data_IF_742435125439
#
_entry.id   IF_742435125439
#
_cell.length_a   1.000
_cell.length_b   1.000
_cell.length_c   1.000
_cell.angle_alpha   90.00
_cell.angle_beta   90.00
_cell.angle_gamma   90.00
#
_symmetry.space_group_name_H-M   'P 1'
#
loop_
_entity.id
_entity.type
_entity.pdbx_description
1 polymer ?
#
# COMPACT_ATOMS: atom_id res chain seq x y z
N UNK A 1 24.18 9.98 0.77
CA UNK A 1 23.40 10.32 -0.38
C UNK A 1 21.97 9.90 0.08
N UNK A 2 20.92 10.44 0.37
CA UNK A 2 19.61 10.07 0.78
C UNK A 2 18.89 9.50 -0.25
N UNK A 3 18.22 8.90 0.07
CA UNK A 3 16.98 7.54 -0.75
C UNK A 3 16.40 8.47 -2.22
N UNK A 4 16.06 9.65 -1.77
CA UNK A 4 15.33 10.07 -2.79
C UNK A 4 16.65 11.06 -3.69
N UNK A 5 17.75 11.41 -3.85
CA UNK A 5 18.72 11.91 -4.38
C UNK A 5 19.10 10.61 -5.26
N UNK A 6 19.16 9.88 -4.72
CA UNK A 6 19.60 8.83 -5.63
C UNK A 6 18.14 7.70 -7.12
N UNK A 7 16.80 8.12 -6.23
CA UNK A 7 15.98 7.94 -7.20
C UNK A 7 15.52 8.76 -7.99
N UNK A 8 16.21 9.96 -8.02
CA UNK A 8 16.55 10.71 -8.91
C UNK A 8 17.24 11.13 -10.28
N UNK A 9 18.45 10.57 -9.24
CA UNK A 9 19.95 10.22 -10.62
C UNK A 9 19.45 9.14 -11.27
N UNK A 10 18.99 7.84 -10.80
CA UNK A 10 18.25 6.16 -11.59
C UNK A 10 17.05 6.86 -12.34
N UNK A 11 16.36 7.96 -12.03
CA UNK A 11 14.85 8.24 -12.80
C UNK A 11 15.40 8.89 -14.49
N UNK A 12 16.82 10.01 -14.01
CA UNK A 12 17.08 10.55 -15.56
C UNK A 12 17.75 9.69 -15.95
N UNK A 13 18.75 8.87 -15.30
CA UNK A 13 19.06 7.71 -16.45
C UNK A 13 18.26 6.96 -17.55
N UNK A 14 17.19 6.58 -16.48
CA UNK A 14 16.25 5.59 -17.43
C UNK A 14 15.60 6.63 -18.74
N UNK A 15 15.25 7.90 -18.25
CA UNK A 15 14.60 8.58 -18.86
C UNK A 15 15.68 9.37 -20.61
N UNK A 16 16.95 9.21 -19.70
CA UNK A 16 18.64 9.59 -20.81
C UNK A 16 18.54 8.23 -21.95
N UNK A 17 17.70 7.30 -21.42
CA UNK A 17 18.51 6.25 -22.28
C UNK A 17 17.29 5.56 -23.13
N UNK A 18 16.10 6.82 -23.32
CA UNK A 18 14.89 6.92 -24.47
C UNK A 18 14.38 5.35 -24.31
N UNK A 19 13.58 5.12 -23.69
CA UNK A 19 13.09 3.89 -23.99
C UNK A 19 12.09 4.22 -24.30
N UNK A 20 11.22 2.72 -25.13
CA UNK A 20 9.88 3.33 -25.81
C UNK A 20 8.88 3.37 -24.84
N UNK A 21 9.12 2.45 -23.36
CA UNK A 21 7.91 2.88 -22.57
C UNK A 21 8.40 2.60 -21.24
N UNK A 22 8.61 2.82 -19.93
CA UNK A 22 8.96 2.68 -18.61
C UNK A 22 7.48 1.97 -18.07
N UNK A 23 7.80 1.07 -17.32
CA UNK A 23 7.07 0.29 -16.39
C UNK A 23 7.83 1.11 -14.96
N UNK A 24 7.11 2.06 -13.72
CA UNK A 24 7.08 2.33 -12.44
C UNK A 24 6.43 1.83 -11.29
N UNK A 25 7.19 1.73 -10.64
CA UNK A 25 6.77 0.49 -9.07
C UNK A 25 6.54 2.20 -8.48
N UNK A 26 5.39 2.34 -7.37
CA UNK A 26 4.85 3.41 -6.68
C UNK A 26 4.75 4.95 -6.89
N UNK A 27 3.78 5.51 -6.38
CA UNK A 27 3.46 7.07 -7.14
C UNK A 27 4.74 7.54 -6.67
N UNK A 28 5.77 7.61 -5.80
CA UNK A 28 7.02 8.61 -5.59
C UNK A 28 7.56 8.27 -7.17
N UNK A 29 8.06 6.89 -7.40
CA UNK A 29 9.14 6.49 -8.41
C UNK A 29 8.09 7.38 -9.89
N UNK A 30 6.66 7.25 -10.23
CA UNK A 30 5.81 8.21 -11.19
C UNK A 30 6.24 9.27 -10.80
N UNK A 31 6.05 9.86 -9.99
CA UNK A 31 5.94 11.37 -10.08
C UNK A 31 7.35 11.96 -10.26
N UNK A 32 8.41 10.91 -9.79
CA UNK A 32 10.07 11.32 -10.22
C UNK A 32 10.31 11.54 -11.55
N UNK A 33 9.67 10.09 -12.36
CA UNK A 33 9.63 10.06 -13.83
C UNK A 33 8.58 11.40 -14.65
N UNK A 34 7.51 11.58 -13.97
CA UNK A 34 6.25 12.05 -14.98
C UNK A 34 7.33 13.80 -14.64
N UNK A 35 7.80 14.03 -13.53
CA UNK A 35 8.93 15.48 -14.29
C UNK A 35 9.86 15.34 -15.00
N UNK A 36 10.46 14.32 -15.63
CA UNK A 36 11.59 14.19 -16.14
C UNK A 36 11.20 14.40 -18.11
N UNK A 37 10.17 13.45 -17.84
CA UNK A 37 9.55 13.65 -19.29
C UNK A 37 8.30 13.45 -19.10
N UNK A 38 7.26 14.36 -20.55
CA UNK A 38 6.28 14.30 -20.94
C UNK A 38 5.63 13.55 -22.60
N UNK A 39 6.80 13.06 -22.53
CA UNK A 39 6.66 11.88 -24.00
C UNK A 39 6.77 10.44 -24.14
N UNK A 40 7.72 10.14 -22.87
CA UNK A 40 7.63 8.77 -23.22
C UNK A 40 6.49 7.79 -22.13
N UNK A 41 6.26 7.07 -22.64
CA UNK A 41 5.10 6.62 -21.72
C UNK A 41 5.37 6.08 -20.42
N UNK A 42 4.79 6.20 -19.36
CA UNK A 42 5.15 5.55 -18.31
C UNK A 42 4.34 4.36 -17.78
N UNK A 43 3.88 3.64 -17.60
CA UNK A 43 3.08 2.23 -17.17
C UNK A 43 3.09 2.52 -15.65
N UNK A 44 1.98 3.17 -14.67
CA UNK A 44 2.49 2.99 -13.26
C UNK A 44 1.25 1.78 -12.14
N UNK A 45 2.54 1.34 -11.61
CA UNK A 45 2.07 0.43 -10.23
C UNK A 45 2.11 1.32 -8.97
N UNK A 46 0.71 1.91 -8.60
CA UNK A 46 1.01 3.33 -7.69
C UNK A 46 -0.59 2.97 -6.67
N UNK A 47 -0.24 3.69 -5.63
CA UNK A 47 -1.23 4.21 -5.24
C UNK A 47 -2.52 5.07 -5.64
N UNK A 48 -3.24 5.71 -5.15
CA UNK A 48 -4.29 6.90 -6.22
C UNK A 48 -3.44 7.68 -6.94
N UNK A 49 -3.38 7.69 -8.29
CA UNK A 49 -2.56 8.26 -9.04
C UNK A 49 -3.49 9.72 -8.85
N UNK A 50 -4.72 10.00 -9.02
CA UNK A 50 -5.27 11.38 -8.91
C UNK A 50 -5.27 11.82 -7.68
N UNK A 51 -5.23 11.32 -6.46
CA UNK A 51 -4.44 12.27 -5.17
C UNK A 51 -3.61 12.58 -5.77
N UNK A 52 -2.48 11.82 -6.04
CA UNK A 52 -0.97 11.95 -6.31
C UNK A 52 -0.84 13.45 -7.04
N UNK A 53 -1.68 13.75 -8.16
CA UNK A 53 -2.25 14.53 -9.55
C UNK A 53 -1.08 14.31 -10.57
N UNK A 54 -0.82 12.76 -10.70
CA UNK A 54 -0.48 12.09 -11.99
C UNK A 54 -1.25 12.22 -13.16
N UNK A 55 -2.53 12.31 -12.65
CA UNK A 55 -3.47 11.72 -13.93
C UNK A 55 -4.48 12.73 -13.36
N UNK A 56 -5.36 13.16 -14.23
CA UNK A 56 -6.34 13.91 -14.57
C UNK A 56 -7.95 13.28 -14.18
N UNK A 57 -8.03 11.98 -14.32
CA UNK A 57 -9.10 10.95 -13.82
C UNK A 57 -8.53 9.54 -14.28
N UNK A 58 -8.95 8.89 -13.60
CA UNK A 58 -8.57 7.23 -13.53
C UNK A 58 -9.62 6.75 -15.35
N UNK A 59 -10.51 7.18 -15.70
CA UNK A 59 -10.82 7.10 -16.93
C UNK A 59 -10.21 7.69 -18.18
N UNK A 60 -9.59 8.70 -17.80
CA UNK A 60 -9.01 9.61 -18.65
C UNK A 60 -8.10 10.09 -18.36
N UNK A 61 -6.73 9.67 -17.98
CA UNK A 61 -5.81 9.86 -17.78
C UNK A 61 -4.99 11.27 -18.19
N UNK A 62 -5.29 11.31 -19.25
CA UNK A 62 -4.34 12.47 -19.79
C UNK A 62 -2.74 12.31 -20.30
N UNK A 63 -2.30 13.01 -20.79
CA UNK A 63 -0.75 12.85 -21.09
C UNK A 63 -0.08 11.70 -21.24
N UNK A 64 0.96 11.63 -20.28
CA UNK A 64 1.59 10.11 -21.17
C UNK A 64 2.22 9.18 -19.75
N UNK A 65 1.04 9.07 -18.58
CA UNK A 65 0.77 8.00 -17.88
C UNK A 65 -0.14 7.41 -17.72
N UNK A 66 -0.44 5.82 -17.51
CA UNK A 66 -1.46 5.38 -17.63
C UNK A 66 -0.94 4.05 -16.13
N UNK A 67 -1.81 2.86 -16.32
CA UNK A 67 -1.16 2.00 -15.32
C UNK A 67 -2.20 1.08 -14.36
N UNK A 68 -2.19 0.97 -13.06
CA UNK A 68 -2.96 0.28 -12.45
C UNK A 68 -2.55 1.12 -10.57
N UNK A 69 -4.01 1.24 -10.53
CA UNK A 69 -3.99 2.18 -8.70
C UNK A 69 -4.21 0.87 -7.50
N UNK A 70 -3.22 0.53 -6.90
CA UNK A 70 -3.94 -0.51 -5.87
C UNK A 70 -4.47 -0.04 -4.86
N UNK A 71 -4.52 1.44 -4.58
CA UNK A 71 -5.48 1.60 -3.03
C UNK A 71 -6.26 2.51 -3.61
N UNK A 72 -7.67 2.53 -4.55
CA UNK A 72 -8.15 3.60 -5.06
C UNK A 72 -9.12 4.25 -4.49
N UNK A 73 -8.63 5.32 -3.34
CA UNK A 73 -9.03 6.32 -2.69
C UNK A 73 -9.44 5.58 -1.40
N UNK A 74 -10.47 6.65 -0.44
CA UNK A 74 -10.87 6.27 0.89
C UNK A 74 -11.76 5.15 1.29
N UNK A 75 -12.27 4.50 0.16
CA UNK A 75 -13.58 3.54 0.71
C UNK A 75 -12.46 2.16 0.81
N UNK A 76 -11.05 1.83 0.55
CA UNK A 76 -10.35 0.53 0.63
C UNK A 76 -9.77 0.74 2.22
N UNK A 77 -9.44 2.52 2.84
CA UNK A 77 -9.04 2.15 3.82
C UNK A 77 -10.31 2.19 5.10
N UNK A 78 -11.87 2.75 4.45
CA UNK A 78 -12.71 2.08 5.43
C UNK A 78 -12.77 1.13 5.78
N UNK A 79 -12.90 0.25 4.31
CA UNK A 79 -12.57 -1.45 4.60
C UNK A 79 -11.72 -2.14 5.70
N UNK A 80 -10.67 -1.37 5.32
CA UNK A 80 -9.27 -1.95 5.98
C UNK A 80 -9.70 -1.94 7.67
N UNK A 81 -10.01 -0.56 7.95
CA UNK A 81 -10.46 -0.09 9.23
C UNK A 81 -11.69 -0.69 9.90
N UNK A 82 -12.42 -1.19 8.89
CA UNK A 82 -13.80 -1.92 9.77
C UNK A 82 -13.78 -3.37 10.16
N UNK A 83 -12.90 -4.04 8.65
CA UNK A 83 -12.24 -5.49 9.49
C UNK A 83 -11.60 -5.31 10.76
N UNK A 84 -10.69 -4.43 10.91
CA UNK A 84 -9.62 -4.09 12.07
C UNK A 84 -10.56 -4.25 13.34
N UNK A 85 -11.20 -3.40 12.93
CA UNK A 85 -12.35 -3.30 14.31
C UNK A 85 -13.26 -4.47 14.27
N UNK A 86 -13.74 -5.01 13.46
CA UNK A 86 -14.52 -5.91 13.41
C UNK A 86 -13.83 -7.36 14.35
N UNK A 87 -12.28 -7.22 13.84
CA UNK A 87 -11.38 -8.49 14.69
C UNK A 87 -10.65 -7.88 16.25
N UNK A 88 -10.91 -6.39 16.70
CA UNK A 88 -10.97 -5.91 17.57
C UNK A 88 -11.59 -5.04 18.36
N UNK A 89 -13.00 -5.72 19.11
CA UNK A 89 -13.32 -5.57 19.50
C UNK A 89 -13.64 -3.91 20.87
N UNK A 90 -13.69 -2.72 20.25
CA UNK A 90 -13.58 -1.97 21.60
C UNK A 90 -12.03 -0.95 21.14
N UNK A 91 -11.35 -1.41 19.53
CA UNK A 91 -10.26 -0.92 19.50
C UNK A 91 -10.64 1.01 19.16
N UNK A 92 -9.90 1.85 20.26
CA UNK A 92 -10.37 3.54 19.52
C UNK A 92 -8.62 3.68 19.29
N UNK A 93 -7.54 3.45 19.05
CA UNK A 93 -6.39 3.61 18.77
C UNK A 93 -5.27 2.88 17.85
N UNK A 94 -5.75 3.19 16.61
CA UNK A 94 -4.46 2.00 15.46
C UNK A 94 -3.54 2.76 15.02
N UNK A 95 -2.23 2.03 15.34
CA UNK A 95 -0.81 2.57 14.96
C UNK A 95 -1.28 2.24 13.81
N UNK A 96 -0.58 3.44 12.38
CA UNK A 96 -0.60 3.52 11.36
C UNK A 96 0.80 3.15 10.54
N UNK A 97 1.79 1.70 10.59
CA UNK A 97 2.91 1.70 10.16
C UNK A 97 3.00 2.20 8.55
N UNK A 98 3.42 3.39 8.25
CA UNK A 98 3.43 3.97 6.92
C UNK A 98 5.07 5.03 7.10
N UNK A 99 5.70 5.20 6.08
CA UNK A 99 6.66 6.15 5.54
C UNK A 99 6.23 7.76 5.82
N UNK A 100 7.48 8.43 6.23
CA UNK A 100 6.61 9.90 6.70
C UNK A 100 6.22 10.65 5.32
N UNK A 101 6.73 10.09 4.44
CA UNK A 101 5.85 10.67 2.80
C UNK A 101 4.41 10.66 2.88
N UNK A 102 4.31 8.95 3.11
CA UNK A 102 2.95 9.00 2.79
C UNK A 102 1.91 9.67 4.33
N UNK A 103 2.40 9.42 5.06
CA UNK A 103 1.49 10.89 6.15
C UNK A 103 1.02 11.83 5.70
N UNK A 104 1.90 12.51 5.01
CA UNK A 104 2.08 14.13 4.49
C UNK A 104 0.93 14.02 2.99
N UNK A 105 1.06 12.66 2.75
CA UNK A 105 0.31 12.48 0.94
C UNK A 105 -1.16 13.02 1.41
N UNK A 106 -1.71 12.88 0.02
CA UNK A 106 -3.50 12.41 0.04
C UNK A 106 -4.28 11.46 0.59
N UNK A 107 -2.79 10.23 0.47
CA UNK A 107 -3.64 9.09 0.88
C UNK A 107 -3.49 8.92 2.52
N UNK A 108 -2.43 9.87 3.16
CA UNK A 108 -2.28 9.62 4.60
C UNK A 108 -3.48 10.87 5.22
N UNK A 109 -3.75 11.43 4.01
CA UNK A 109 -5.41 12.24 4.24
C UNK A 109 -6.31 11.49 4.57
N UNK A 110 -6.50 10.34 3.33
CA UNK A 110 -7.02 8.97 3.27
C UNK A 110 -7.33 8.45 4.51
N UNK A 111 -6.75 8.36 4.62
CA UNK A 111 -6.91 7.01 6.21
C UNK A 111 -6.89 7.87 7.43
N UNK A 112 -6.78 9.27 7.38
CA UNK A 112 -7.25 9.76 9.09
C UNK A 112 -8.46 10.04 8.50
N UNK A 113 -9.32 10.51 7.18
CA UNK A 113 -10.61 10.77 7.28
C UNK A 113 -11.71 9.62 6.90
N UNK A 114 -11.20 8.03 6.92
CA UNK A 114 -11.21 6.90 7.27
C UNK A 114 -11.14 6.56 8.76
N UNK A 115 -9.97 6.42 9.00
CA UNK A 115 -9.89 6.72 10.77
C UNK A 115 -11.48 7.29 11.46
N UNK A 116 -11.59 8.74 10.97
CA UNK A 116 -12.71 9.37 11.83
C UNK A 116 -13.58 8.44 11.61
N UNK A 117 -14.15 8.48 10.45
CA UNK A 117 -15.59 7.54 10.08
C UNK A 117 -15.51 6.20 10.45
N UNK A 118 -14.40 5.82 10.90
CA UNK A 118 -14.65 4.55 11.36
C UNK A 118 -14.96 4.79 12.98
N UNK A 119 -14.84 5.72 13.90
CA UNK A 119 -14.65 6.22 15.28
C UNK A 119 -13.12 5.71 16.15
N UNK A 120 -11.98 5.52 15.24
CA UNK A 120 -10.93 5.58 15.78
C UNK A 120 -10.05 6.80 15.63
N UNK A 121 -8.35 6.56 16.52
CA UNK A 121 -7.72 7.34 16.62
C UNK A 121 -6.55 7.20 15.69
N UNK A 122 -5.84 7.47 14.48
CA UNK A 122 -4.89 7.00 13.81
C UNK A 122 -3.57 7.53 14.57
N UNK A 123 -2.98 6.84 14.79
CA UNK A 123 -1.85 7.20 15.59
C UNK A 123 -0.32 6.47 14.87
N UNK A 124 0.61 7.43 15.20
CA UNK A 124 2.33 7.46 14.88
C UNK A 124 2.99 6.51 15.70
N UNK A 125 4.45 7.41 15.58
CA UNK A 125 4.88 8.10 14.69
C UNK A 125 5.00 7.66 13.53
N UNK A 126 5.71 8.34 12.53
CA UNK A 126 5.52 8.27 11.08
C UNK A 126 7.10 6.80 11.09
N UNK A 127 7.30 6.48 9.80
CA UNK A 127 8.67 6.19 9.74
C UNK A 127 9.67 7.19 9.57
N UNK A 128 10.92 7.44 9.55
CA UNK A 128 11.68 8.46 8.90
C UNK A 128 12.19 7.74 8.03
N UNK A 129 12.96 8.53 7.35
CA UNK A 129 14.10 8.56 5.84
C UNK A 129 14.67 8.11 6.95
N UNK A 130 16.10 7.09 6.33
CA UNK A 130 15.90 5.98 5.19
C UNK A 130 14.94 4.81 5.00
N UNK A 131 14.02 4.73 5.92
CA UNK A 131 13.08 3.79 6.02
C UNK A 131 13.72 2.12 6.29
N UNK A 132 14.55 2.03 6.96
CA UNK A 132 15.46 1.18 7.40
C UNK A 132 14.96 0.22 8.62
N UNK A 133 15.75 -1.05 8.50
CA UNK A 133 15.37 -1.68 10.11
C UNK A 133 14.82 -1.05 11.48
N UNK A 134 16.38 -0.17 11.20
CA UNK A 134 16.16 0.77 12.74
C UNK A 134 15.24 1.77 12.79
N UNK A 135 14.55 2.72 11.88
CA UNK A 135 13.60 3.09 11.85
C UNK A 135 12.17 2.43 12.21
N UNK A 136 12.03 1.43 11.45
CA UNK A 136 10.85 0.78 12.04
C UNK A 136 11.05 -0.06 13.65
N UNK A 137 11.98 -0.12 13.85
CA UNK A 137 12.35 -0.64 15.29
C UNK A 137 11.87 0.17 16.17
N UNK A 138 12.19 1.07 15.94
CA UNK A 138 12.12 2.90 16.45
C UNK A 138 10.75 2.82 16.55
N UNK A 139 9.81 3.02 15.83
CA UNK A 139 8.82 3.63 15.09
C UNK A 139 7.70 2.68 16.68
N UNK A 140 7.59 1.23 16.26
CA UNK A 140 7.55 -0.16 17.58
C UNK A 140 7.66 0.20 18.90
N UNK A 141 8.57 1.12 18.94
CA UNK A 141 8.93 1.44 20.42
C UNK A 141 7.88 1.68 21.54
N UNK A 142 6.83 1.02 22.29
CA UNK A 142 6.14 1.27 23.26
C UNK A 142 4.73 1.26 22.68
N UNK A 143 4.83 1.17 21.13
CA UNK A 143 3.29 0.91 20.69
C UNK A 143 2.64 0.23 21.12
N UNK A 144 2.49 -1.08 22.25
CA UNK A 144 1.66 -1.66 22.74
C UNK A 144 1.22 -0.97 23.89
N UNK A 145 1.56 0.13 24.36
CA UNK A 145 0.90 0.68 25.23
C UNK A 145 0.32 2.32 25.04
N UNK A 146 0.00 2.29 23.76
CA UNK A 146 -0.29 3.40 22.63
C UNK A 146 -1.56 2.98 21.75
N UNK A 147 -1.62 1.88 21.47
CA UNK A 147 -2.33 1.06 20.74
C UNK A 147 -3.25 -0.21 20.68
N UNK A 148 -4.40 -0.27 20.10
CA UNK A 148 -5.30 -1.43 19.78
C UNK A 148 -4.63 -2.46 19.08
N UNK A 149 -4.92 -1.89 17.75
CA UNK A 149 -4.00 -2.64 16.54
C UNK A 149 -3.22 -1.80 15.34
N UNK A 150 -2.95 -2.61 14.69
CA UNK A 150 -1.63 -2.32 13.68
C UNK A 150 -2.17 -2.26 12.36
N UNK A 151 -2.58 -0.97 11.20
CA UNK A 151 -2.86 -1.19 10.02
C UNK A 151 -1.31 -0.66 9.31
N UNK A 152 -0.92 -1.82 8.07
CA UNK A 152 0.45 -1.39 7.55
C UNK A 152 -0.13 -0.69 6.24
N UNK A 153 0.82 0.23 5.85
CA UNK A 153 0.37 0.68 4.36
C UNK A 153 0.97 -0.21 3.27
N UNK A 154 -0.08 0.06 1.90
CA UNK A 154 0.69 -0.84 0.56
C UNK A 154 2.20 -0.14 0.39
N UNK A 155 2.53 1.11 1.09
CA UNK A 155 4.11 1.78 0.70
C UNK A 155 4.78 0.41 0.41
N UNK A 156 5.84 1.22 -0.81
CA UNK A 156 7.03 0.14 -1.60
C UNK A 156 7.91 -0.34 -0.50
N UNK A 157 8.30 0.58 0.35
CA UNK A 157 9.32 0.75 1.58
C UNK A 157 8.77 -0.49 2.97
N UNK A 158 7.57 -0.22 2.82
CA UNK A 158 7.06 -1.18 3.85
C UNK A 158 6.85 -2.93 3.65
N UNK A 159 7.41 -2.89 2.12
CA UNK A 159 7.10 -4.25 1.81
C UNK A 159 8.87 -4.71 1.34
N UNK A 160 9.99 -3.91 1.65
CA UNK A 160 11.67 -4.10 1.50
C UNK A 160 11.40 -4.67 2.95
N UNK A 161 10.91 -4.51 4.22
CA UNK A 161 11.10 -5.00 5.29
C UNK A 161 9.79 -5.39 5.98
N UNK A 162 9.38 -5.91 5.11
CA UNK A 162 7.57 -6.81 5.80
C UNK A 162 8.33 -7.71 6.83
N UNK A 163 8.97 -9.13 6.47
CA UNK A 163 9.41 -9.66 7.41
C UNK A 163 9.91 -8.93 8.70
N UNK A 164 10.45 -7.96 9.00
CA UNK A 164 10.52 -7.00 9.88
C UNK A 164 9.30 -6.38 10.89
N UNK A 165 8.54 -6.02 9.98
CA UNK A 165 6.88 -5.48 10.30
C UNK A 165 5.57 -6.62 11.62
N UNK A 166 5.98 -7.69 10.40
CA UNK A 166 5.49 -8.61 11.28
C UNK A 166 5.91 -9.23 12.26
N UNK A 167 6.90 -9.53 12.63
CA UNK A 167 7.72 -9.71 13.59
C UNK A 167 7.50 -8.85 14.66
N UNK A 168 8.05 -7.17 14.61
CA UNK A 168 7.23 -6.23 15.16
C UNK A 168 5.94 -6.24 16.18
N UNK A 169 4.80 -6.70 15.09
CA UNK A 169 3.40 -6.49 15.63
C UNK A 169 3.10 -7.85 16.40
N UNK A 170 3.57 -8.79 15.99
CA UNK A 170 3.99 -10.00 16.90
C UNK A 170 4.85 -9.48 18.47
N UNK A 171 5.43 -9.59 18.37
CA UNK A 171 6.52 -9.33 19.75
C UNK A 171 5.62 -8.33 20.64
N UNK A 172 4.79 -7.22 19.60
CA UNK A 172 4.00 -6.03 20.63
C UNK A 172 2.36 -7.04 21.12
N UNK A 173 2.49 -8.59 20.51
CA UNK A 173 0.84 -9.00 20.86
C UNK A 173 -0.25 -7.96 19.93
N UNK A 174 0.30 -7.08 18.98
CA UNK A 174 -0.99 -6.22 18.53
C UNK A 174 -1.66 -7.14 17.00
N UNK A 175 -3.25 -7.34 17.30
CA UNK A 175 -3.77 -7.53 16.17
C UNK A 175 -3.14 -6.66 15.03
N UNK A 176 -2.78 -7.08 13.66
CA UNK A 176 -2.07 -6.73 12.44
C UNK A 176 -2.96 -6.99 11.76
N UNK A 177 -3.41 -5.57 10.75
CA UNK A 177 -4.14 -5.74 9.12
C UNK A 177 -2.86 -5.34 8.15
N UNK A 178 -2.77 -5.88 7.15
CA UNK A 178 -1.50 -6.06 6.10
C UNK A 178 -2.27 -5.51 4.84
N UNK A 179 -1.70 -5.13 4.01
CA UNK A 179 -2.60 -4.86 2.59
C UNK A 179 -2.23 -5.63 1.43
N UNK A 180 -1.58 -7.18 2.39
CA UNK A 180 -0.54 -8.08 1.14
C UNK A 180 -0.66 -9.31 2.16
N UNK A 181 -1.18 -10.35 0.84
CA UNK A 181 -1.26 -11.71 1.46
C UNK A 181 0.36 -12.59 1.84
N UNK A 182 0.98 -11.70 1.27
CA UNK A 182 2.65 -12.16 1.27
C UNK A 182 3.34 -11.54 2.95
N UNK A 183 2.39 -10.73 3.15
CA UNK A 183 2.77 -10.73 5.42
C UNK A 183 2.02 -11.48 5.99
N UNK A 184 1.11 -12.56 5.63
CA UNK A 184 0.55 -13.36 6.47
C UNK A 184 0.92 -14.86 6.03
N UNK A 185 1.57 -15.13 5.13
CA UNK A 185 2.43 -15.78 4.26
C UNK A 185 3.38 -15.87 5.19
N UNK A 186 4.10 -14.35 5.35
CA UNK A 186 5.24 -14.62 6.92
C UNK A 186 4.83 -14.93 8.03
N UNK A 187 3.62 -15.17 8.73
CA UNK A 187 3.41 -14.97 9.82
C UNK A 187 2.87 -13.66 9.95
N UNK A 188 2.02 -12.92 9.50
CA UNK A 188 1.03 -11.84 9.87
C UNK A 188 -0.81 -12.39 10.23
N UNK A 189 -1.10 -11.87 10.81
CA UNK A 189 -2.21 -12.21 11.65
C UNK A 189 -3.89 -12.15 10.39
N UNK A 190 -3.92 -11.05 9.72
CA UNK A 190 -4.72 -11.21 8.52
C UNK A 190 -4.16 -9.81 7.58
N UNK A 191 -4.95 -10.39 6.19
CA UNK A 191 -4.73 -8.85 5.16
C UNK A 191 -6.00 -8.83 4.03
N UNK A 192 -6.07 -7.72 3.66
CA UNK A 192 -6.81 -7.41 2.85
C UNK A 192 -6.09 -7.25 1.79
N UNK A 193 -5.53 -7.96 0.82
CA UNK A 193 -5.57 -8.14 -0.27
C UNK A 193 -5.94 -8.10 -1.61
N UNK A 194 -4.89 -7.17 -2.49
CA UNK A 194 -5.31 -7.02 -4.10
C UNK A 194 -4.77 -8.41 -4.74
N UNK A 195 -5.14 -8.92 -5.62
CA UNK A 195 -5.18 -9.89 -6.65
C UNK A 195 -3.68 -8.73 -7.41
N UNK A 196 -2.68 -9.31 -7.18
CA UNK A 196 -1.58 -9.13 -7.59
C UNK A 196 -1.11 -9.34 -9.08
N UNK A 197 -1.29 -10.30 -9.49
CA UNK A 197 -1.14 -11.05 -10.68
C UNK A 197 -2.38 -10.25 -11.32
N UNK A 198 -3.32 -10.07 -11.28
CA UNK A 198 -4.24 -9.20 -12.03
C UNK A 198 -3.15 -7.96 -12.56
N UNK A 199 -3.29 -6.88 -11.62
CA UNK A 199 -1.77 -5.85 -12.00
C UNK A 199 -1.62 -5.89 -12.52
N UNK A 200 -1.01 -7.09 -12.46
CA UNK A 200 0.54 -7.32 -13.59
C UNK A 200 0.60 -7.43 -15.07
N UNK A 201 -1.02 -8.45 -14.82
CA UNK A 201 -1.21 -8.45 -16.32
C UNK A 201 -1.87 -7.63 -16.72
N UNK A 202 -2.56 -6.32 -15.97
CA UNK A 202 -2.89 -5.54 -16.88
C UNK A 202 -2.44 -4.22 -17.23
N UNK A 203 -0.90 -4.28 -16.27
CA UNK A 203 -0.06 -3.38 -17.10
C UNK A 203 0.40 -4.00 -18.15
N UNK A 204 0.59 -5.20 -18.11
CA UNK A 204 1.66 -5.88 -19.46
C UNK A 204 0.54 -5.80 -20.77
N UNK A 205 -0.99 -5.67 -20.37
CA UNK A 205 -1.78 -5.50 -21.14
C UNK A 205 -1.56 -4.20 -21.76
N UNK A 206 -1.55 -2.95 -20.89
CA UNK A 206 -1.53 -1.88 -21.10
C UNK A 206 -0.03 -1.34 -22.01
N UNK A 207 0.65 -1.78 -21.31
CA UNK A 207 2.35 -1.72 -22.61
C UNK A 207 1.78 -2.24 -23.78
N UNK A 208 1.39 -3.28 -23.93
CA UNK A 208 0.91 -4.33 -25.52
C UNK A 208 0.56 -3.34 -26.15
N UNK A 209 -0.82 -2.54 -25.37
CA UNK A 209 -1.63 -1.72 -26.34
C UNK A 209 -0.78 -0.38 -26.88
N UNK A 210 0.15 0.23 -25.69
CA UNK A 210 1.73 1.55 -26.28
C UNK A 210 1.81 1.08 -27.35
N UNK A 211 2.95 -0.18 -26.88
CA UNK A 211 3.41 -0.77 -28.41
C UNK A 211 2.61 -0.66 -30.00
N UNK A 212 1.30 -1.17 -29.63
CA UNK A 212 0.49 -1.13 -31.08
C UNK A 212 0.01 0.21 -30.99
N UNK A 213 0.52 1.23 -30.78
CA UNK A 213 -0.08 2.98 -31.27
C UNK A 213 -0.72 3.32 -30.23
N UNK A 214 -1.50 3.05 -29.03
CA UNK A 214 -2.57 3.19 -28.25
C UNK A 214 -1.79 4.62 -27.51
N UNK A 215 -2.45 5.42 -27.18
CA UNK A 215 -1.98 6.74 -26.49
C UNK A 215 -1.77 6.70 -24.72
N UNK A 216 -1.24 6.29 -23.97
CA UNK A 216 -0.93 6.35 -22.13
C UNK A 216 -2.42 7.10 -21.91
N UNK A 217 -2.22 8.52 -22.45
CA UNK A 217 -3.74 9.38 -21.58
C UNK A 217 -5.30 8.59 -22.12
N UNK A 218 -5.00 7.92 -23.02
CA UNK A 218 -6.77 7.38 -23.84
C UNK A 218 -6.80 6.05 -22.88
N UNK A 219 -5.87 5.33 -21.96
CA UNK A 219 -6.01 3.91 -21.79
C UNK A 219 -6.05 4.35 -20.31
N UNK A 220 -7.28 3.81 -19.66
CA UNK A 220 -7.93 4.31 -18.53
C UNK A 220 -6.82 3.24 -17.67
N UNK A 221 -6.67 4.11 -16.21
CA UNK A 221 -5.89 3.20 -14.86
C UNK A 221 -6.84 2.32 -14.14
N UNK A 222 -6.16 0.97 -14.39
CA UNK A 222 -6.71 -0.31 -14.35
C UNK A 222 -7.54 -0.07 -12.52
N UNK A 223 -7.76 -0.77 -11.81
CA UNK A 223 -8.59 -0.23 -10.78
C UNK A 223 -9.11 -2.00 -10.26
N UNK A 224 -8.33 -2.03 -9.44
CA UNK A 224 -8.81 -3.69 -9.26
C UNK A 224 -10.31 -4.31 -8.51
N UNK A 225 -11.12 -4.75 -8.21
CA UNK A 225 -12.34 -4.63 -8.47
C UNK A 225 -13.06 -6.19 -6.85
N UNK A 226 -11.69 -7.15 -6.88
CA UNK A 226 -11.47 -8.28 -5.73
C UNK A 226 -10.59 -7.70 -4.87
N UNK A 227 -10.80 -7.72 -3.71
CA UNK A 227 -9.81 -7.77 -2.71
C UNK A 227 -10.27 -9.38 -1.63
N UNK A 228 -9.13 -10.03 -1.23
CA UNK A 228 -8.92 -11.24 -0.53
C UNK A 228 -9.08 -10.96 1.11
N UNK A 229 -10.07 -11.74 1.50
CA UNK A 229 -9.70 -11.51 3.29
C UNK A 229 -8.64 -12.67 3.40
N UNK A 230 -7.44 -12.43 4.36
CA UNK A 230 -6.63 -13.61 4.49
C UNK A 230 -6.24 -13.37 5.69
N UNK A 231 -6.97 -14.84 6.61
CA UNK A 231 -6.27 -14.79 8.10
C UNK A 231 -5.25 -15.31 8.02
N UNK A 232 -4.85 -16.05 9.48
CA UNK A 232 -3.50 -16.27 9.63
C UNK A 232 -4.13 -17.28 11.58
N UNK A 233 -4.56 -18.26 11.42
CA UNK A 233 -5.04 -19.27 12.83
C UNK A 233 -4.18 -19.27 14.14
N UNK A 234 -2.58 -20.07 12.97
CA UNK A 234 -1.60 -19.92 13.64
C UNK A 234 -0.64 -18.45 14.53
N UNK A 235 -0.74 -17.66 13.60
CA UNK A 235 -0.66 -16.25 13.89
C UNK A 235 -1.24 -15.69 15.37
N UNK A 236 -2.68 -15.63 14.70
CA UNK A 236 -3.19 -15.60 16.17
C UNK A 236 -3.36 -16.13 17.14
N UNK A 237 -2.68 -17.68 17.48
CA UNK A 237 -2.57 -18.21 18.55
C UNK A 237 -1.34 -17.69 19.29
N UNK A 238 -0.23 -17.38 18.37
CA UNK A 238 1.16 -17.08 18.89
C UNK A 238 0.96 -15.94 19.57
N UNK A 239 0.15 -14.51 19.27
CA UNK A 239 -0.18 -13.65 19.48
C UNK A 239 -1.25 -13.63 21.09
N UNK A 240 -2.12 -14.91 21.35
CA UNK A 240 -2.93 -14.90 22.21
C UNK A 240 -4.55 -14.40 21.26
N UNK A 241 -4.51 -14.19 19.89
CA UNK A 241 -5.59 -13.63 19.47
C UNK A 241 -6.51 -15.01 19.43
N UNK A 242 -7.96 -13.97 19.36
CA UNK A 242 -9.24 -15.12 19.29
C UNK A 242 -9.93 -14.52 17.52
N UNK A 243 -10.14 -14.95 16.25
CA UNK A 243 -10.94 -14.55 15.50
C UNK A 243 -12.54 -15.04 16.02
N UNK A 244 -13.12 -14.27 16.00
CA UNK A 244 -14.80 -14.84 15.72
C UNK A 244 -14.94 -15.08 14.97
N UNK A 245 -16.41 -16.04 15.02
CA UNK A 245 -16.53 -16.96 13.84
C UNK A 245 -17.18 -16.48 12.73
N UNK A 246 -17.72 -14.97 12.96
CA UNK A 246 -18.36 -14.40 11.73
C UNK A 246 -16.80 -14.00 10.24
N UNK A 247 -15.74 -13.77 11.42
CA UNK A 247 -14.63 -12.89 10.54
C UNK A 247 -13.80 -14.26 9.86
N UNK A 248 -13.60 -15.60 10.67
CA UNK A 248 -13.57 -16.65 10.05
C UNK A 248 -14.81 -16.87 9.10
N UNK A 249 -15.61 -17.08 9.48
CA UNK A 249 -16.63 -16.68 7.85
C UNK A 249 -16.57 -15.92 7.04
N UNK A 250 -15.95 -14.96 7.01
CA UNK A 250 -15.81 -13.97 5.81
C UNK A 250 -14.43 -13.88 5.50
N UNK A 251 -13.43 -14.54 5.67
CA UNK A 251 -12.48 -14.66 5.43
C UNK A 251 -12.22 -15.99 3.75
N UNK A 252 -11.82 -15.43 2.67
CA UNK A 252 -11.74 -15.53 1.54
C UNK A 252 -10.78 -17.19 1.61
N UNK A 253 -9.78 -17.16 2.29
CA UNK A 253 -8.11 -17.84 2.45
C UNK A 253 -8.02 -17.92 4.11
N UNK A 254 -8.11 -18.77 4.76
CA UNK A 254 -7.23 -19.43 6.03
C UNK A 254 -6.16 -20.14 6.11
N UNK A 255 -5.32 -19.83 6.43
CA UNK A 255 -3.76 -20.38 6.68
C UNK A 255 -3.95 -20.71 8.41
N UNK A 256 -3.29 -22.00 8.59
CA UNK A 256 -3.62 -22.61 9.60
C UNK A 256 -1.99 -23.54 9.87
#
# INVERSE_FOLDING_TARGET
MGSTEKLRELASTVVLSKPDVILAISGKTVSKLAKLTNNIPIVGVMSDPVAYGLVTSLSHPGGNITGASVDPGIDIWVKRMALLKEAVPGMSRVFYVAPDSTWTTAVGIEVKVAAQKIGVELIGPPVEDPHGEAEYTKAFTGVSERADAVLVSSAAENRTVGKLIVKLAQANRLPALYPYRTYVSDGGLMAHDLDIADIWTRAADQIAWIFRGDKPGDIPIYQPRQYHFVINMEAAKAIGFEFKQNLIAMADEIID
#
